data_IF_453012188143
#
_entry.id   IF_453012188143
#
_cell.length_a   1.000
_cell.length_b   1.000
_cell.length_c   1.000
_cell.angle_alpha   90.00
_cell.angle_beta   90.00
_cell.angle_gamma   90.00
#
_symmetry.space_group_name_H-M   'P 1'
#
loop_
_entity.id
_entity.type
_entity.pdbx_description
1 polymer ?
#
# COMPACT_ATOMS: atom_id res chain seq x y z
N UNK A 1 32.03 11.60 -8.16
CA UNK A 1 30.71 11.51 -7.49
C UNK A 1 30.10 12.29 -9.16
N UNK A 2 29.94 11.12 -9.72
CA UNK A 2 28.68 11.27 -11.07
C UNK A 2 27.27 12.15 -10.42
N UNK A 3 27.08 13.31 -10.64
CA UNK A 3 25.93 14.20 -10.75
C UNK A 3 24.67 13.01 -11.09
N UNK A 4 23.45 12.95 -10.21
CA UNK A 4 22.54 12.66 -10.29
C UNK A 4 21.79 12.42 -12.45
N UNK A 5 21.85 10.88 -12.89
CA UNK A 5 21.14 11.45 -13.99
C UNK A 5 19.46 11.96 -13.75
N UNK A 6 19.21 12.29 -13.93
CA UNK A 6 18.14 12.61 -14.24
C UNK A 6 16.76 11.67 -13.71
N UNK A 7 15.71 11.65 -13.25
CA UNK A 7 14.96 10.57 -13.22
C UNK A 7 14.21 9.81 -14.23
N UNK A 8 14.25 10.90 -15.31
CA UNK A 8 13.83 10.66 -17.01
C UNK A 8 15.23 10.04 -17.60
N UNK A 9 16.35 10.42 -16.99
CA UNK A 9 17.23 9.25 -18.16
C UNK A 9 17.75 8.04 -17.46
N UNK A 10 17.95 8.09 -15.76
CA UNK A 10 17.73 6.63 -15.40
C UNK A 10 16.80 6.13 -15.86
N UNK A 11 15.48 6.18 -16.03
CA UNK A 11 13.97 5.77 -16.48
C UNK A 11 14.43 4.80 -17.94
N UNK A 12 15.02 5.93 -19.06
CA UNK A 12 15.17 5.74 -20.07
C UNK A 12 16.11 4.69 -20.36
N UNK A 13 17.65 4.68 -19.72
CA UNK A 13 18.51 3.65 -20.18
C UNK A 13 18.42 1.86 -19.11
N UNK A 14 17.37 1.90 -18.25
CA UNK A 14 17.61 1.11 -17.48
C UNK A 14 15.94 -0.05 -18.26
N UNK A 15 16.63 -0.76 -18.71
CA UNK A 15 14.85 -0.95 -19.71
C UNK A 15 14.52 -2.67 -18.34
N UNK A 16 15.71 -2.77 -17.69
CA UNK A 16 14.99 -4.08 -16.76
C UNK A 16 14.61 -3.40 -15.88
N UNK A 17 14.30 -2.32 -14.89
CA UNK A 17 13.82 -1.57 -14.46
C UNK A 17 12.58 -1.10 -14.64
N UNK A 18 12.20 -0.36 -16.09
CA UNK A 18 11.33 -0.59 -16.74
C UNK A 18 10.24 -1.37 -16.70
N UNK A 19 10.88 -2.11 -16.95
CA UNK A 19 9.84 -3.59 -17.01
C UNK A 19 9.11 -4.68 -15.92
N UNK A 20 10.21 -4.04 -15.27
CA UNK A 20 9.83 -4.73 -13.76
C UNK A 20 8.68 -3.63 -13.10
N UNK A 21 8.77 -1.93 -12.78
CA UNK A 21 8.40 -1.12 -12.64
C UNK A 21 6.93 -0.89 -13.25
N UNK A 22 6.69 -1.74 -14.42
CA UNK A 22 5.47 -1.61 -14.93
C UNK A 22 4.76 -2.60 -14.78
N UNK A 23 5.62 -3.97 -14.00
CA UNK A 23 4.60 -4.95 -13.88
C UNK A 23 4.29 -4.43 -11.73
N UNK A 24 4.95 -4.11 -11.36
CA UNK A 24 4.50 -3.27 -9.64
C UNK A 24 3.15 -2.63 -10.30
N UNK A 25 3.34 -1.24 -11.04
CA UNK A 25 2.46 -0.38 -10.93
C UNK A 25 0.96 -0.49 -11.63
N UNK A 26 1.10 -1.73 -12.21
CA UNK A 26 -0.21 -2.32 -12.99
C UNK A 26 -0.87 -3.07 -11.75
N UNK A 27 -0.25 -4.11 -11.06
CA UNK A 27 -0.58 -4.65 -9.65
C UNK A 27 -1.24 -3.69 -8.72
N UNK A 28 -0.44 -2.84 -7.98
CA UNK A 28 -1.14 -2.07 -7.64
C UNK A 28 -2.38 -0.97 -7.63
N UNK A 29 -2.25 -0.48 -9.10
CA UNK A 29 -3.57 0.44 -9.76
C UNK A 29 -4.66 -1.05 -9.48
N UNK A 30 -4.75 -2.13 -9.69
CA UNK A 30 -5.36 -3.61 -9.62
C UNK A 30 -5.91 -3.70 -8.77
N UNK A 31 -4.83 -3.66 -7.45
CA UNK A 31 -5.37 -3.90 -6.04
C UNK A 31 -6.14 -2.37 -5.53
N UNK A 32 -6.05 -1.59 -5.69
CA UNK A 32 -6.96 -0.66 -5.57
C UNK A 32 -7.80 -0.64 -6.13
N UNK A 33 -8.67 -0.68 -7.07
CA UNK A 33 -10.08 -1.32 -7.48
C UNK A 33 -10.18 -2.15 -6.62
N UNK A 34 -10.02 -3.93 -6.62
CA UNK A 34 -10.14 -3.86 -5.44
C UNK A 34 -10.86 -3.69 -4.08
N UNK A 35 -9.92 -2.82 -3.69
CA UNK A 35 -10.19 -2.13 -2.16
C UNK A 35 -11.34 -1.51 -1.91
N UNK A 36 -11.43 -0.74 -3.06
CA UNK A 36 -12.91 0.12 -3.44
C UNK A 36 -13.64 -0.70 -3.52
N UNK A 37 -14.22 -1.84 -3.87
CA UNK A 37 -15.24 -2.92 -4.55
C UNK A 37 -15.42 -3.40 -3.28
N UNK A 38 -14.13 -3.87 -2.52
CA UNK A 38 -14.64 -4.86 -1.07
C UNK A 38 -15.31 -3.86 0.41
N UNK A 39 -14.88 -2.53 0.06
CA UNK A 39 -15.45 -1.68 0.48
C UNK A 39 -17.31 -1.05 0.49
N UNK A 40 -17.24 -1.29 -0.81
CA UNK A 40 -18.62 -0.98 -1.73
C UNK A 40 -19.31 -2.18 -1.13
N UNK A 41 -19.05 -3.61 -1.24
CA UNK A 41 -19.82 -4.26 -0.92
C UNK A 41 -19.79 -5.00 0.46
N UNK A 42 -19.19 -4.32 1.35
CA UNK A 42 -19.44 -4.55 2.53
C UNK A 42 -20.33 -3.40 2.93
N UNK A 43 -20.50 -2.49 3.23
CA UNK A 43 -21.58 -1.49 2.94
C UNK A 43 -23.03 -1.60 2.40
N UNK A 44 -22.90 -1.90 1.40
CA UNK A 44 -23.75 -2.20 0.66
C UNK A 44 -24.92 -3.68 1.00
N UNK A 45 -24.26 -4.60 1.11
CA UNK A 45 -24.98 -5.86 1.98
C UNK A 45 -25.03 -5.58 3.33
N UNK A 46 -24.27 -5.32 3.95
CA UNK A 46 -24.28 -5.07 5.44
C UNK A 46 -24.53 -4.24 6.04
N UNK A 47 -24.25 -2.99 5.75
CA UNK A 47 -24.32 -1.30 6.48
C UNK A 47 -23.70 -1.45 7.65
N UNK A 48 -22.58 -2.67 8.02
CA UNK A 48 -21.81 -2.62 9.09
C UNK A 48 -20.63 -2.12 8.83
N UNK A 49 -20.34 -0.77 9.93
CA UNK A 49 -19.11 -0.19 9.82
C UNK A 49 -18.39 -1.19 11.15
N UNK A 50 -18.64 -2.13 11.31
CA UNK A 50 -18.41 -2.90 12.47
C UNK A 50 -17.36 -3.84 11.28
N UNK A 51 -18.21 -4.24 10.40
CA UNK A 51 -17.31 -5.52 9.27
C UNK A 51 -16.41 -4.83 8.39
N UNK A 52 -16.33 -3.48 8.08
CA UNK A 52 -16.05 -2.10 7.55
C UNK A 52 -14.35 -2.69 8.31
N UNK A 53 -14.46 -2.37 9.52
CA UNK A 53 -13.59 -2.19 10.88
C UNK A 53 -12.75 -3.79 10.75
N UNK A 54 -13.70 -4.87 10.84
CA UNK A 54 -12.97 -6.06 10.54
C UNK A 54 -12.05 -6.57 9.80
N UNK A 55 -13.07 -6.13 7.95
CA UNK A 55 -12.18 -5.49 6.75
C UNK A 55 -10.41 -5.34 7.17
N UNK A 56 -10.77 -4.06 7.63
CA UNK A 56 -8.99 -3.56 7.63
C UNK A 56 -8.03 -3.99 8.53
N UNK A 57 -9.22 -4.52 9.52
CA UNK A 57 -7.99 -4.99 10.96
C UNK A 57 -7.43 -6.60 10.28
N UNK A 58 -8.16 -7.44 9.59
CA UNK A 58 -7.88 -8.68 9.54
C UNK A 58 -6.95 -8.76 8.18
N UNK A 59 -7.30 -7.95 6.98
CA UNK A 59 -6.23 -7.08 6.16
C UNK A 59 -5.04 -6.85 7.13
N UNK A 60 -4.93 -5.96 7.72
CA UNK A 60 -3.39 -5.57 8.45
C UNK A 60 -3.04 -6.06 9.27
N UNK A 61 -3.50 -7.29 10.11
CA UNK A 61 -3.23 -8.00 10.79
C UNK A 61 -2.42 -9.37 10.38
N UNK A 62 -2.70 -9.85 8.81
CA UNK A 62 -2.65 -11.03 8.02
C UNK A 62 -1.43 -10.00 7.63
N UNK A 63 -1.20 -8.89 7.17
CA UNK A 63 0.06 -9.03 6.53
C UNK A 63 0.88 -8.63 7.30
N UNK A 64 1.07 -7.97 8.72
CA UNK A 64 2.01 -7.56 9.72
C UNK A 64 2.19 -8.44 10.85
N UNK A 65 1.73 -9.90 10.40
CA UNK A 65 2.10 -10.85 11.56
C UNK A 65 2.73 -11.78 10.20
N UNK A 66 2.21 -11.82 9.16
CA UNK A 66 3.24 -12.40 8.46
C UNK A 66 4.55 -11.72 7.65
N UNK A 67 4.43 -10.84 7.62
CA UNK A 67 6.02 -10.15 7.18
C UNK A 67 7.45 -10.82 7.80
N UNK A 68 7.39 -11.27 9.05
CA UNK A 68 8.86 -11.89 9.42
C UNK A 68 9.19 -13.03 8.77
N UNK A 69 7.74 -14.13 8.54
CA UNK A 69 8.24 -15.34 7.85
C UNK A 69 8.08 -14.99 6.42
N UNK A 70 7.30 -13.76 5.91
CA UNK A 70 7.55 -13.72 4.21
C UNK A 70 9.08 -13.48 4.27
N UNK A 71 9.53 -12.78 4.97
CA UNK A 71 11.22 -12.37 4.73
C UNK A 71 12.05 -13.20 4.78
N UNK A 72 11.91 -14.21 5.55
CA UNK A 72 13.02 -15.44 5.20
C UNK A 72 12.97 -16.02 4.15
N UNK A 73 11.19 -16.50 3.88
CA UNK A 73 10.87 -16.50 2.61
C UNK A 73 11.46 -16.73 1.67
N UNK A 74 11.91 -15.24 1.31
CA UNK A 74 12.36 -13.67 0.15
C UNK A 74 13.55 -14.45 0.05
N UNK A 75 14.56 -14.80 1.35
CA UNK A 75 15.70 -14.83 1.31
C UNK A 75 15.99 -16.33 0.63
N UNK A 76 15.35 -17.45 1.25
CA UNK A 76 15.37 -18.56 0.50
C UNK A 76 15.03 -18.89 -0.72
N UNK A 77 14.08 -17.90 -1.28
CA UNK A 77 13.23 -19.01 -2.47
C UNK A 77 13.66 -17.75 -3.70
N UNK A 78 13.14 -18.09 -4.97
CA UNK A 78 13.51 -17.42 -6.24
C UNK A 78 12.41 -16.13 -5.82
N UNK A 79 13.06 -14.96 -5.86
CA UNK A 79 12.12 -13.65 -5.52
C UNK A 79 11.23 -13.46 -6.59
N UNK A 80 11.51 -13.57 -7.96
CA UNK A 80 10.80 -13.51 -8.92
C UNK A 80 9.61 -14.40 -9.05
N UNK A 81 9.47 -16.37 -8.93
CA UNK A 81 8.99 -17.10 -8.99
C UNK A 81 8.03 -16.52 -7.56
N UNK A 82 8.29 -16.13 -6.32
CA UNK A 82 7.16 -15.89 -5.58
C UNK A 82 6.32 -14.33 -5.75
N UNK A 83 7.45 -13.57 -6.89
CA UNK A 83 6.04 -12.44 -7.15
C UNK A 83 4.93 -13.15 -8.42
N UNK A 84 5.69 -14.16 -9.07
CA UNK A 84 4.78 -14.87 -9.95
C UNK A 84 3.77 -15.68 -9.45
N UNK A 85 3.60 -15.96 -8.38
CA UNK A 85 2.80 -17.14 -7.70
C UNK A 85 2.13 -16.39 -6.68
N UNK A 86 2.36 -15.19 -6.47
CA UNK A 86 1.50 -14.23 -6.00
C UNK A 86 0.54 -13.34 -6.82
N UNK A 87 1.04 -13.07 -8.03
CA UNK A 87 0.30 -12.54 -8.89
C UNK A 87 -0.92 -13.40 -9.09
N UNK A 88 -0.63 -14.97 -9.66
CA UNK A 88 -1.05 -15.99 -10.08
C UNK A 88 -2.34 -16.22 -9.04
N UNK A 89 -2.11 -16.40 -7.78
CA UNK A 89 -2.97 -17.22 -6.99
C UNK A 89 -4.02 -15.91 -6.94
N UNK A 90 -3.42 -14.62 -6.54
CA UNK A 90 -4.33 -13.40 -6.77
C UNK A 90 -5.50 -13.46 -7.22
N UNK A 91 -4.84 -13.52 -9.01
CA UNK A 91 -6.12 -13.74 -9.99
C UNK A 91 -7.47 -14.48 -9.37
N UNK A 92 -7.30 -15.88 -9.13
CA UNK A 92 -7.90 -16.82 -8.82
C UNK A 92 -9.18 -16.38 -7.58
N UNK A 93 -8.67 -15.37 -6.37
CA UNK A 93 -8.68 -15.03 -5.46
C UNK A 93 -9.55 -13.99 -5.40
N UNK A 94 -8.89 -12.92 -6.74
CA UNK A 94 -9.81 -11.76 -6.93
C UNK A 94 -11.05 -12.21 -7.79
N UNK A 95 -11.19 -13.27 -8.72
CA UNK A 95 -12.24 -13.95 -9.26
C UNK A 95 -13.50 -14.34 -8.44
N UNK A 96 -13.07 -14.75 -7.16
CA UNK A 96 -13.52 -15.24 -6.21
C UNK A 96 -14.80 -14.12 -5.08
N UNK A 97 -14.43 -12.88 -5.45
CA UNK A 97 -15.28 -12.05 -4.81
C UNK A 97 -16.72 -12.14 -5.45
N UNK A 98 -16.78 -12.33 -7.42
CA UNK A 98 -17.81 -12.28 -8.27
C UNK A 98 -18.97 -13.24 -7.80
N UNK A 99 -18.30 -14.17 -6.22
CA UNK A 99 -19.59 -14.90 -6.02
C UNK A 99 -19.67 -14.43 -4.14
N UNK A 100 -20.11 -13.26 -3.96
CA UNK A 100 -20.36 -12.52 -2.87
C UNK A 100 -21.94 -12.02 -3.30
N UNK A 101 -22.57 -12.63 -2.79
CA UNK A 101 -24.49 -11.92 -2.98
C UNK A 101 -25.22 -11.43 -2.29
N UNK A 102 -24.54 -11.68 -1.04
CA UNK A 102 -25.09 -11.23 0.47
C UNK A 102 -24.67 -10.78 1.56
N UNK A 103 -25.73 -10.65 2.40
CA UNK A 103 -25.12 -10.51 4.14
C UNK A 103 -23.97 -11.64 4.33
N UNK A 104 -24.59 -13.24 4.15
CA UNK A 104 -23.90 -14.44 4.79
C UNK A 104 -22.80 -14.73 3.95
N UNK A 105 -22.41 -14.13 3.24
CA UNK A 105 -21.18 -14.32 2.26
C UNK A 105 -20.17 -13.18 3.45
N UNK A 106 -19.93 -12.39 4.34
CA UNK A 106 -19.17 -11.60 4.38
C UNK A 106 -18.01 -12.10 5.09
N UNK A 107 -18.66 -13.21 5.97
CA UNK A 107 -17.09 -14.35 6.08
C UNK A 107 -15.98 -14.94 5.42
N UNK A 108 -17.05 -14.99 3.78
CA UNK A 108 -16.04 -15.18 2.82
C UNK A 108 -15.36 -13.76 2.38
N UNK A 109 -15.42 -13.18 2.30
CA UNK A 109 -15.16 -11.65 1.56
C UNK A 109 -13.83 -11.47 2.75
N UNK A 110 -14.33 -11.47 4.24
CA UNK A 110 -13.16 -10.88 4.63
C UNK A 110 -11.92 -11.92 4.64
N UNK A 111 -12.41 -13.18 4.67
CA UNK A 111 -11.39 -14.41 4.53
C UNK A 111 -10.59 -14.64 3.64
N UNK A 112 -11.36 -14.21 2.05
CA UNK A 112 -10.29 -14.43 1.29
C UNK A 112 -9.71 -13.12 0.95
N UNK A 113 -9.93 -11.72 1.64
CA UNK A 113 -9.21 -10.75 1.52
C UNK A 113 -7.85 -10.43 2.55
N UNK A 114 -8.49 -11.17 3.17
CA UNK A 114 -7.29 -11.54 4.26
C UNK A 114 -6.24 -12.54 3.58
N UNK A 115 -6.45 -13.68 3.29
CA UNK A 115 -5.94 -14.28 2.08
C UNK A 115 -5.26 -13.29 1.31
N UNK A 116 -5.73 -12.14 0.33
CA UNK A 116 -4.97 -11.62 -0.52
C UNK A 116 -4.04 -10.71 0.15
N UNK A 117 -4.32 -10.01 1.14
CA UNK A 117 -3.32 -9.22 1.87
C UNK A 117 -2.32 -9.97 2.03
N UNK A 118 -2.27 -11.10 2.67
CA UNK A 118 -1.32 -12.29 2.95
C UNK A 118 -0.29 -12.34 1.21
N UNK A 119 -0.85 -12.61 0.36
CA UNK A 119 -0.19 -12.95 -1.05
C UNK A 119 0.73 -11.48 -1.42
N UNK A 120 -0.41 -10.16 -1.31
CA UNK A 120 0.14 -8.97 -1.53
C UNK A 120 1.60 -8.99 -0.26
N UNK A 121 1.55 -9.29 0.54
CA UNK A 121 2.85 -9.24 1.32
C UNK A 121 4.07 -9.58 0.74
N UNK A 122 3.94 -11.34 0.51
CA UNK A 122 4.45 -12.34 -0.68
C UNK A 122 5.38 -11.24 -2.13
N UNK A 123 4.25 -10.81 -2.36
CA UNK A 123 5.10 -9.92 -3.65
C UNK A 123 5.58 -8.63 -3.10
N UNK A 124 5.12 -8.04 -2.35
CA UNK A 124 6.22 -6.58 -1.99
C UNK A 124 7.54 -6.63 -1.60
N UNK A 125 7.15 -7.67 -0.65
CA UNK A 125 8.75 -8.02 0.04
C UNK A 125 9.74 -8.82 -0.82
N UNK A 126 9.26 -9.67 -1.67
CA UNK A 126 10.19 -10.01 -2.81
C UNK A 126 10.55 -8.75 -3.78
N UNK A 127 9.31 -7.83 -4.22
CA UNK A 127 9.94 -7.15 -5.28
C UNK A 127 10.68 -6.07 -4.49
N UNK A 128 10.67 -5.72 -3.25
CA UNK A 128 11.78 -4.56 -2.47
C UNK A 128 12.87 -4.92 -2.17
N UNK A 129 13.05 -6.75 -2.14
CA UNK A 129 14.43 -7.75 -1.95
C UNK A 129 15.15 -7.89 -3.65
N UNK A 130 13.86 -7.75 -4.38
CA UNK A 130 14.51 -7.70 -5.89
C UNK A 130 15.41 -6.72 -6.65
N UNK A 131 14.88 -5.72 -5.88
CA UNK A 131 15.14 -4.50 -6.50
C UNK A 131 16.60 -3.83 -6.49
N UNK A 132 17.22 -3.84 -5.69
CA UNK A 132 18.87 -4.14 -5.70
C UNK A 132 19.80 -4.53 -6.45
N UNK A 133 18.92 -6.19 -7.02
CA UNK A 133 19.81 -7.09 -7.85
C UNK A 133 19.49 -6.57 -9.79
N UNK A 134 18.13 -5.49 -9.71
CA UNK A 134 17.85 -4.87 -11.05
C UNK A 134 19.09 -3.82 -11.33
N UNK A 135 19.18 -3.12 -10.65
CA UNK A 135 19.69 -1.57 -10.26
C UNK A 135 21.58 -1.47 -10.08
N UNK A 136 22.03 -0.66 -10.62
CA UNK A 136 23.29 -0.58 -9.92
C UNK A 136 22.84 0.47 -8.72
N UNK A 137 24.03 -0.18 -8.13
CA UNK A 137 24.30 0.28 -6.23
C UNK A 137 24.13 2.09 -6.50
N UNK A 138 25.24 2.53 -7.40
CA UNK A 138 24.83 4.41 -7.31
C UNK A 138 23.48 4.70 -7.99
N UNK A 139 22.08 4.14 -8.53
CA UNK A 139 21.09 4.46 -9.24
C UNK A 139 19.79 3.60 -8.00
N UNK A 140 20.00 3.22 -6.93
CA UNK A 140 19.29 2.36 -5.92
C UNK A 140 18.51 3.69 -5.27
N UNK A 141 19.22 4.54 -5.08
CA UNK A 141 18.56 5.65 -4.48
C UNK A 141 17.15 6.68 -5.49
N UNK A 142 17.92 6.09 -6.75
CA UNK A 142 16.60 6.90 -7.50
C UNK A 142 15.61 5.56 -8.07
N UNK A 143 15.56 4.91 -7.77
CA UNK A 143 14.99 3.65 -8.33
C UNK A 143 14.20 3.49 -6.89
N UNK A 144 14.04 2.96 -5.73
CA UNK A 144 13.94 3.35 -4.80
C UNK A 144 12.54 5.28 -4.66
N UNK A 145 13.33 6.12 -5.36
CA UNK A 145 12.35 6.86 -4.90
C UNK A 145 11.05 7.22 -5.75
N UNK A 146 11.11 6.54 -7.26
CA UNK A 146 10.70 6.56 -8.61
C UNK A 146 9.80 5.22 -8.22
N UNK A 147 9.87 4.33 -7.24
CA UNK A 147 9.01 3.25 -6.50
C UNK A 147 8.06 3.65 -5.45
N UNK A 148 8.68 4.49 -4.88
CA UNK A 148 7.94 5.24 -3.66
C UNK A 148 6.86 6.05 -4.48
N UNK A 149 6.88 6.89 -5.39
CA UNK A 149 6.07 8.02 -6.17
C UNK A 149 5.20 7.58 -6.65
N UNK A 150 5.40 6.22 -7.46
CA UNK A 150 4.88 5.32 -8.32
C UNK A 150 3.61 4.55 -7.28
N UNK A 151 3.59 4.21 -5.98
CA UNK A 151 3.01 3.37 -5.57
C UNK A 151 2.45 4.60 -5.00
N UNK A 152 2.67 5.37 -4.72
CA UNK A 152 1.42 6.99 -4.31
C UNK A 152 0.73 7.22 -5.62
N UNK A 153 1.62 7.15 -6.58
CA UNK A 153 0.51 7.92 -8.02
C UNK A 153 -0.56 6.73 -8.14
N UNK A 154 0.01 5.13 -7.91
CA UNK A 154 -0.91 4.05 -8.19
C UNK A 154 -2.34 3.79 -7.19
N UNK A 155 -1.74 4.04 -5.52
CA UNK A 155 -3.02 4.23 -4.66
C UNK A 155 -4.02 5.46 -5.07
N UNK A 156 -3.67 6.60 -5.36
CA UNK A 156 -4.06 7.34 -5.82
C UNK A 156 -5.16 7.53 -7.60
N UNK A 157 -4.55 6.97 -8.29
CA UNK A 157 -5.15 6.99 -9.82
C UNK A 157 -6.16 5.62 -9.69
N UNK A 158 -5.59 4.37 -8.92
CA UNK A 158 -6.37 3.61 -9.30
C UNK A 158 -7.31 3.16 -8.07
N UNK A 159 -7.68 4.48 -6.90
CA UNK A 159 -8.70 4.36 -6.23
C UNK A 159 -9.95 5.20 -7.11
N UNK A 160 -9.16 6.46 -7.32
CA UNK A 160 -10.27 7.09 -8.58
C UNK A 160 -11.14 6.08 -9.33
N UNK A 161 -10.01 5.88 -10.17
CA UNK A 161 -10.43 4.63 -11.16
C UNK A 161 -11.33 3.74 -10.61
N UNK A 162 -11.12 3.23 -9.71
CA UNK A 162 -11.91 1.96 -9.00
C UNK A 162 -12.71 2.39 -8.58
N UNK A 163 -13.15 3.41 -7.98
CA UNK A 163 -14.28 4.57 -7.57
C UNK A 163 -15.69 4.91 -8.64
N UNK A 164 -14.80 5.04 -9.69
CA UNK A 164 -15.51 5.52 -11.12
C UNK A 164 -16.22 4.00 -11.83
N UNK A 165 -15.24 3.06 -11.97
CA UNK A 165 -15.69 1.36 -12.23
C UNK A 165 -17.02 0.81 -11.31
N UNK A 166 -16.97 1.06 -10.09
CA UNK A 166 -17.77 0.55 -9.62
C UNK A 166 -18.94 1.38 -9.51
N UNK A 167 -19.10 2.77 -9.58
CA UNK A 167 -20.02 3.55 -9.84
C UNK A 167 -20.80 3.64 -11.16
N UNK A 168 -20.10 2.93 -12.01
CA UNK A 168 -20.89 3.05 -13.46
C UNK A 168 -20.86 1.90 -13.43
N UNK A 169 -20.03 0.60 -13.36
CA UNK A 169 -20.54 -0.68 -13.85
C UNK A 169 -21.41 -1.55 -12.43
N UNK A 170 -20.07 -2.23 -11.98
CA UNK A 170 -20.45 -3.19 -10.91
C UNK A 170 -19.27 -3.33 -10.45
N UNK A 171 -19.39 -4.16 -9.12
CA UNK A 171 -18.15 -4.85 -8.61
C UNK A 171 -17.25 -5.57 -9.41
N UNK A 172 -17.92 -6.71 -9.78
CA UNK A 172 -17.92 -7.62 -10.73
C UNK A 172 -16.41 -7.04 -11.73
N UNK A 173 -16.93 -6.02 -12.52
CA UNK A 173 -16.21 -5.88 -13.39
C UNK A 173 -14.65 -5.37 -12.68
N UNK A 174 -14.97 -4.42 -11.45
CA UNK A 174 -13.91 -4.08 -10.58
C UNK A 174 -13.03 -5.31 -10.29
N UNK A 175 -13.71 -6.61 -9.79
CA UNK A 175 -12.76 -7.26 -9.83
C UNK A 175 -12.08 -8.58 -10.85
N UNK A 176 -12.93 -8.33 -12.20
CA UNK A 176 -12.67 -8.78 -13.52
C UNK A 176 -10.90 -7.71 -13.70
N UNK A 177 -11.11 -6.50 -13.56
CA UNK A 177 -9.98 -5.36 -14.32
C UNK A 177 -8.80 -6.11 -13.14
N UNK A 178 -9.26 -6.21 -11.79
CA UNK A 178 -8.03 -6.22 -10.94
C UNK A 178 -7.29 -7.68 -11.33
N UNK A 179 -8.12 -8.75 -11.14
CA UNK A 179 -7.86 -10.06 -11.76
C UNK A 179 -6.76 -10.09 -13.12
N UNK A 180 -6.79 -8.96 -14.23
CA UNK A 180 -6.57 -8.63 -15.33
C UNK A 180 -5.30 -8.33 -15.05
N UNK A 181 -4.95 -6.96 -14.08
CA UNK A 181 -3.71 -6.43 -13.37
C UNK A 181 -2.86 -8.05 -13.14
N UNK A 182 -3.40 -8.58 -12.32
CA UNK A 182 -2.44 -9.62 -11.58
C UNK A 182 -1.97 -10.36 -13.06
N UNK A 183 -2.44 -11.30 -13.97
CA UNK A 183 -2.27 -11.45 -14.97
C UNK A 183 -1.02 -10.80 -15.87
N UNK A 184 -1.40 -9.66 -16.02
CA UNK A 184 -0.38 -8.60 -16.94
C UNK A 184 0.81 -8.30 -15.85
N UNK A 185 0.69 -8.32 -14.98
CA UNK A 185 1.85 -7.71 -14.05
C UNK A 185 2.80 -9.39 -13.89
N UNK A 186 1.75 -10.92 -13.70
CA UNK A 186 2.68 -12.18 -14.02
C UNK A 186 3.79 -12.11 -15.27
N UNK A 187 2.66 -11.73 -16.36
CA UNK A 187 3.19 -12.05 -17.91
C UNK A 187 4.37 -11.14 -17.95
N UNK A 188 4.54 -9.66 -17.54
CA UNK A 188 5.52 -9.07 -17.62
C UNK A 188 7.07 -9.34 -16.92
N UNK A 189 6.66 -10.25 -15.75
CA UNK A 189 7.77 -10.61 -15.13
C UNK A 189 8.68 -12.08 -15.29
N UNK A 190 7.81 -13.01 -16.22
CA UNK A 190 8.10 -14.08 -16.89
C UNK A 190 8.83 -14.06 -17.95
N UNK A 191 9.42 -13.54 -18.45
CA UNK A 191 10.12 -13.20 -19.22
C UNK A 191 11.69 -12.19 -18.67
N UNK A 192 11.57 -11.79 -17.83
CA UNK A 192 12.68 -10.89 -16.59
C UNK A 192 13.76 -12.19 -15.76
N UNK A 193 15.03 -11.59 -16.05
CA UNK A 193 16.15 -12.73 -15.35
C UNK A 193 16.21 -11.51 -13.96
N UNK A 194 16.01 -11.76 -12.96
CA UNK A 194 16.21 -11.38 -11.79
C UNK A 194 17.48 -12.19 -10.93
N UNK A 195 18.99 -11.38 -11.24
CA UNK A 195 19.66 -12.07 -10.42
C UNK A 195 19.57 -12.06 -9.08
N UNK A 196 19.99 -13.56 -8.35
CA UNK A 196 19.81 -13.14 -7.10
C UNK A 196 20.91 -14.66 -6.69
N UNK A 197 21.54 -14.06 -5.53
CA UNK A 197 22.04 -14.93 -4.64
C UNK A 197 21.41 -15.98 -3.72
N UNK A 198 21.02 -17.11 -3.51
CA UNK A 198 20.54 -17.11 -2.49
C UNK A 198 21.33 -17.99 -1.65
N UNK A 199 21.79 -17.51 -0.19
CA UNK A 199 22.62 -18.00 1.29
C UNK A 199 22.02 -19.54 1.19
N UNK A 200 22.90 -20.73 1.08
CA UNK A 200 22.63 -21.71 1.64
C UNK A 200 23.11 -21.95 3.16
N UNK A 201 23.40 -20.97 4.04
CA UNK A 201 23.72 -20.84 5.26
C UNK A 201 22.44 -20.47 5.94
N UNK A 202 21.41 -19.97 5.24
CA UNK A 202 20.13 -19.88 5.82
C UNK A 202 19.31 -21.15 6.08
N UNK A 203 20.10 -21.80 6.44
CA UNK A 203 19.55 -23.59 6.61
C UNK A 203 19.08 -23.80 7.69
N UNK A 204 17.58 -23.38 7.98
CA UNK A 204 17.16 -23.85 9.45
C UNK A 204 15.45 -23.58 9.54
N UNK A 205 15.01 -24.33 10.52
CA UNK A 205 13.65 -23.92 10.44
C UNK A 205 12.74 -22.65 10.10
N UNK A 206 12.25 -22.39 9.11
CA UNK A 206 11.19 -20.95 9.28
C UNK A 206 11.39 -20.43 10.60
N UNK A 207 10.25 -20.81 10.85
CA UNK A 207 9.58 -20.08 12.15
C UNK A 207 10.81 -19.75 12.99
N UNK A 208 11.74 -20.79 13.41
CA UNK A 208 12.90 -19.95 14.39
C UNK A 208 13.89 -19.11 13.75
N UNK A 209 13.96 -19.39 12.30
CA UNK A 209 14.74 -17.76 11.94
C UNK A 209 13.98 -16.88 12.29
N UNK A 210 12.56 -16.75 11.15
CA UNK A 210 11.73 -15.34 11.66
C UNK A 210 11.67 -15.04 13.25
N UNK A 211 11.17 -15.64 13.99
CA UNK A 211 11.54 -15.62 15.35
C UNK A 211 12.92 -15.10 15.72
N UNK A 212 14.06 -15.39 15.65
CA UNK A 212 15.45 -14.50 15.78
C UNK A 212 15.83 -13.45 15.13
N UNK A 213 15.18 -13.51 14.21
CA UNK A 213 15.32 -12.16 13.26
C UNK A 213 14.67 -11.16 13.96
N UNK A 214 13.16 -11.45 14.16
CA UNK A 214 12.62 -10.07 15.02
C UNK A 214 12.87 -10.25 16.26
N UNK A 215 14.15 -10.88 17.41
CA UNK A 215 14.59 -10.63 18.41
C UNK A 215 15.65 -9.68 17.88
N UNK A 216 16.54 -10.22 17.45
CA UNK A 216 17.75 -9.57 16.57
C UNK A 216 17.11 -7.83 16.33
N UNK A 217 16.24 -7.77 15.28
CA UNK A 217 15.56 -6.31 15.13
C UNK A 217 15.05 -5.78 16.16
N UNK A 218 14.67 -6.61 17.26
CA UNK A 218 13.92 -6.07 18.58
C UNK A 218 15.02 -5.37 19.26
N UNK A 219 16.13 -6.19 19.51
CA UNK A 219 17.70 -5.87 20.32
C UNK A 219 17.89 -4.64 19.74
N UNK A 220 18.22 -4.38 18.10
CA UNK A 220 18.66 -3.39 17.45
C UNK A 220 18.11 -1.66 17.97
N UNK A 221 16.38 -1.93 17.93
CA UNK A 221 15.80 -0.80 18.15
C UNK A 221 15.77 -0.15 19.38
N UNK A 222 16.08 -1.50 20.11
CA UNK A 222 15.98 -0.86 21.87
C UNK A 222 17.05 -0.06 22.23
N UNK A 223 18.27 -0.78 21.46
CA UNK A 223 19.73 -0.58 21.72
C UNK A 223 20.17 1.10 21.33
N UNK A 224 19.47 1.68 20.58
CA UNK A 224 19.06 2.94 19.87
C UNK A 224 18.31 3.78 20.42
N UNK A 225 17.80 4.68 20.96
CA UNK A 225 17.12 5.69 21.68
C UNK A 225 16.08 6.39 20.65
N UNK A 226 17.02 7.02 19.66
CA UNK A 226 16.34 7.31 18.10
C UNK A 226 15.78 6.67 17.34
N UNK A 227 16.30 5.22 17.12
CA UNK A 227 15.54 4.48 16.31
C UNK A 227 14.30 3.81 17.21
N UNK A 228 14.26 3.68 18.50
CA UNK A 228 12.93 3.64 19.40
C UNK A 228 11.96 4.53 19.18
N UNK A 229 12.32 6.01 19.43
CA UNK A 229 11.56 7.23 19.13
C UNK A 229 11.15 6.99 17.58
N UNK A 230 11.51 6.97 16.48
CA UNK A 230 11.05 7.01 15.22
C UNK A 230 10.26 5.80 14.78
N UNK A 231 10.55 4.71 15.07
CA UNK A 231 9.94 3.17 15.47
C UNK A 231 8.33 3.18 15.94
N UNK A 232 9.00 4.24 17.49
CA UNK A 232 6.85 4.31 17.96
C UNK A 232 6.48 5.56 17.41
N UNK A 233 6.97 6.83 16.85
CA UNK A 233 6.22 7.26 16.29
C UNK A 233 5.50 7.11 14.52
N UNK A 234 6.63 6.31 14.33
CA UNK A 234 5.83 5.39 12.98
C UNK A 234 4.37 4.31 13.30
N UNK A 235 5.08 3.81 14.42
CA UNK A 235 3.92 2.53 14.87
C UNK A 235 2.29 3.65 15.38
N UNK A 236 2.86 4.47 16.10
CA UNK A 236 1.38 5.32 16.47
C UNK A 236 0.51 6.25 15.38
N UNK A 237 1.34 6.44 14.45
CA UNK A 237 0.68 6.99 13.09
C UNK A 237 -0.04 5.78 12.69
N UNK A 238 0.95 4.56 12.67
CA UNK A 238 -0.39 3.10 11.62
C UNK A 238 -1.38 2.91 12.88
N UNK A 239 -1.05 3.08 13.94
CA UNK A 239 -2.13 2.23 14.57
C UNK A 239 -3.27 2.98 14.85
N UNK A 240 -3.14 4.59 14.38
CA UNK A 240 -4.30 5.48 14.32
C UNK A 240 -4.61 5.54 12.94
N UNK A 241 -3.71 6.59 12.27
CA UNK A 241 -3.70 6.75 11.02
C UNK A 241 -4.25 6.07 9.77
N UNK A 242 -3.60 4.98 9.86
CA UNK A 242 -3.94 4.05 8.75
C UNK A 242 -5.12 3.28 8.43
N UNK A 243 -4.93 2.24 9.98
CA UNK A 243 -6.47 1.75 10.09
C UNK A 243 -8.06 2.95 9.77
N UNK A 244 -7.84 2.94 11.44
CA UNK A 244 -9.32 4.55 11.86
C UNK A 244 -9.33 5.52 10.49
N UNK A 245 -8.31 5.96 10.31
CA UNK A 245 -8.37 6.72 9.27
C UNK A 245 -8.67 6.39 7.53
N UNK A 246 -8.91 5.03 6.98
CA UNK A 246 -9.22 4.46 5.86
C UNK A 246 -10.67 4.15 6.26
N UNK A 247 -10.82 3.70 7.10
CA UNK A 247 -12.36 3.23 7.54
C UNK A 247 -13.11 4.91 7.85
N UNK A 248 -12.55 6.02 8.31
CA UNK A 248 -13.14 6.97 8.74
C UNK A 248 -13.33 7.85 7.08
N UNK A 249 -12.66 7.93 6.28
CA UNK A 249 -12.64 8.26 4.53
C UNK A 249 -13.61 7.61 3.99
N UNK A 250 -13.90 6.07 4.24
CA UNK A 250 -14.50 4.93 3.35
C UNK A 250 -16.04 6.22 4.05
N UNK A 251 -16.38 5.63 5.00
CA UNK A 251 -17.84 6.44 5.42
C UNK A 251 -17.76 7.92 5.28
N UNK A 252 -17.24 8.53 5.25
CA UNK A 252 -17.13 10.16 4.90
C UNK A 252 -17.49 10.51 3.25
N UNK A 253 -16.90 9.22 2.52
CA UNK A 253 -16.92 9.82 1.11
C UNK A 253 -18.34 8.76 0.89
N UNK A 254 -18.92 7.91 1.49
CA UNK A 254 -20.32 7.23 1.34
C UNK A 254 -21.32 8.77 1.45
N UNK A 255 -21.05 9.38 2.51
CA UNK A 255 -22.12 10.55 2.88
C UNK A 255 -21.96 11.43 1.83
N UNK A 256 -21.17 11.74 0.90
CA UNK A 256 -21.06 12.78 0.05
C UNK A 256 -22.41 12.71 -0.84
N UNK A 257 -22.95 14.33 -0.82
CA UNK A 257 -25.00 14.59 -1.35
C UNK A 257 -24.17 14.60 -2.96
N UNK A 258 -25.18 13.29 -3.77
CA UNK A 258 -24.90 13.82 -5.12
C UNK A 258 -24.02 12.88 -5.77
N UNK A 259 -23.58 12.36 -5.26
CA UNK A 259 -22.37 11.49 -5.56
C UNK A 259 -22.29 9.53 -4.96
N UNK A 260 -22.78 9.09 -5.65
CA UNK A 260 -22.87 7.50 -5.56
C UNK A 260 -21.43 7.00 -4.50
N UNK A 261 -21.83 6.42 -3.50
CA UNK A 261 -20.96 5.84 -2.31
C UNK A 261 -19.14 5.57 -2.45
N UNK A 262 -19.28 4.27 -4.39
CA UNK A 262 -18.10 4.13 -4.15
C UNK A 262 -17.19 4.86 -4.81
N UNK A 263 -17.97 6.08 -5.69
CA UNK A 263 -17.36 7.09 -6.71
C UNK A 263 -16.38 8.04 -4.93
N UNK A 264 -17.28 8.73 -3.84
CA UNK A 264 -17.00 9.00 -2.96
C UNK A 264 -15.62 8.18 -1.91
N UNK A 265 -15.90 6.97 -2.00
CA UNK A 265 -14.44 6.16 -1.43
C UNK A 265 -13.18 6.77 -2.40
N UNK A 266 -13.53 6.32 -3.59
CA UNK A 266 -12.63 6.42 -4.72
C UNK A 266 -11.80 7.99 -4.78
N UNK A 267 -12.53 9.03 -4.53
CA UNK A 267 -12.19 10.48 -4.50
C UNK A 267 -11.74 11.01 -3.22
N UNK A 268 -11.92 10.53 -2.10
CA UNK A 268 -11.21 10.50 -0.75
C UNK A 268 -9.68 9.72 -0.26
N UNK A 269 -9.85 8.74 -1.01
CA UNK A 269 -8.48 7.90 -1.17
C UNK A 269 -7.64 8.38 -2.69
N UNK A 270 -8.14 8.88 -3.60
CA UNK A 270 -7.55 9.58 -4.18
C UNK A 270 -6.46 10.99 -3.85
N UNK A 271 -7.28 11.52 -2.80
CA UNK A 271 -7.54 13.05 -2.40
C UNK A 271 -6.02 12.38 -1.15
N UNK A 272 -6.35 11.64 -0.65
CA UNK A 272 -5.18 10.92 0.47
C UNK A 272 -4.02 10.82 -0.61
N UNK A 273 -4.06 9.66 -2.01
CA UNK A 273 -2.65 9.52 -2.55
C UNK A 273 -2.07 11.04 -3.25
N UNK A 274 -2.65 11.71 -3.14
CA UNK A 274 -2.04 13.22 -3.55
C UNK A 274 -1.11 13.94 -2.55
N UNK A 275 -1.69 14.20 -0.71
CA UNK A 275 -1.45 14.35 -0.11
C UNK A 275 0.36 13.05 0.21
N UNK A 276 0.15 12.29 0.00
CA UNK A 276 1.11 11.23 0.67
C UNK A 276 2.41 11.50 -0.32
N UNK A 277 2.11 11.89 -1.80
CA UNK A 277 2.96 12.18 -2.25
C UNK A 277 3.67 13.37 -2.75
N UNK A 278 3.08 14.22 -2.14
CA UNK A 278 3.51 15.49 -1.89
C UNK A 278 4.14 15.65 -0.54
N UNK A 279 3.95 15.05 0.48
CA UNK A 279 4.33 15.20 1.63
C UNK A 279 5.64 14.90 2.02
N UNK A 280 6.58 14.43 1.55
CA UNK A 280 8.15 14.06 1.20
C UNK A 280 8.68 15.02 0.53
N UNK A 281 7.85 15.78 -0.39
CA UNK A 281 8.32 16.79 -1.46
C UNK A 281 8.76 17.76 -0.89
N UNK A 282 7.23 18.48 -0.09
CA UNK A 282 7.11 19.35 0.88
C UNK A 282 8.52 19.47 1.94
N UNK A 283 8.61 18.36 2.61
CA UNK A 283 9.40 18.19 3.91
C UNK A 283 11.24 18.41 3.55
N UNK A 284 10.81 18.17 2.44
CA UNK A 284 12.59 17.81 1.50
C UNK A 284 12.65 19.35 1.32
N UNK A 285 11.49 20.18 0.39
CA UNK A 285 11.98 21.92 0.37
C UNK A 285 12.15 22.36 1.81
N UNK A 286 11.70 22.59 2.47
CA UNK A 286 10.53 23.06 3.85
C UNK A 286 11.63 23.00 5.41
N UNK A 287 12.38 21.44 4.71
CA UNK A 287 13.21 21.38 6.00
C UNK A 287 14.31 20.79 6.07
N UNK A 288 15.31 21.64 5.52
CA UNK A 288 16.68 21.50 5.27
C UNK A 288 17.90 21.20 6.54
N UNK A 289 17.09 21.42 7.79
CA UNK A 289 17.74 20.85 8.79
C UNK A 289 17.44 19.98 9.56
N UNK A 290 18.07 18.67 9.34
CA UNK A 290 18.24 17.30 9.79
C UNK A 290 18.45 16.96 11.12
N UNK A 291 18.44 17.89 11.54
CA UNK A 291 18.78 17.51 13.38
C UNK A 291 17.09 18.13 13.94
N UNK A 292 16.57 18.58 13.38
CA UNK A 292 14.92 19.03 13.96
C UNK A 292 13.85 18.20 13.49
N UNK A 293 14.30 16.68 12.24
CA UNK A 293 13.34 16.06 12.02
C UNK A 293 12.62 15.18 12.84
N UNK A 294 13.76 15.07 14.25
CA UNK A 294 12.52 14.17 15.58
C UNK A 294 11.44 14.96 15.87
N UNK A 295 11.91 16.06 16.19
CA UNK A 295 10.70 17.35 16.81
C UNK A 295 9.63 17.60 15.58
N UNK A 296 10.15 17.55 14.33
CA UNK A 296 9.21 17.95 13.12
C UNK A 296 8.21 16.40 13.12
N UNK A 297 8.43 15.51 13.16
CA UNK A 297 7.81 14.10 12.46
C UNK A 297 6.80 14.83 14.54
N UNK A 298 7.06 14.71 14.67
CA UNK A 298 6.30 14.38 16.10
C UNK A 298 5.01 15.74 16.28
N UNK A 299 5.18 16.68 15.21
CA UNK A 299 4.05 17.86 15.33
C UNK A 299 3.41 18.03 13.73
N UNK A 300 4.35 16.92 13.11
CA UNK A 300 3.38 16.79 11.54
C UNK A 300 2.22 15.58 11.59
N UNK A 301 2.88 14.46 12.80
CA UNK A 301 1.46 13.47 13.17
C UNK A 301 0.82 14.30 13.94
N UNK A 302 0.77 15.24 14.59
CA UNK A 302 -0.11 15.98 15.38
C UNK A 302 -1.00 16.61 14.64
N UNK A 303 -0.39 17.67 13.85
CA UNK A 303 -1.64 18.26 12.46
C UNK A 303 -2.12 17.49 11.69
N UNK A 304 -1.60 16.22 10.86
CA UNK A 304 -2.32 15.66 10.38
C UNK A 304 -3.84 14.65 11.45
N UNK A 305 -3.73 14.44 12.42
CA UNK A 305 -4.56 14.57 13.89
C UNK A 305 -5.27 15.85 13.56
N UNK A 306 -5.67 16.83 13.76
CA UNK A 306 -5.87 18.24 13.81
C UNK A 306 -6.75 18.64 12.48
N UNK A 307 -5.95 17.94 11.29
CA UNK A 307 -6.95 17.65 9.62
C UNK A 307 -7.76 17.14 9.70
N UNK A 308 -7.53 15.82 10.08
CA UNK A 308 -8.47 14.83 9.99
C UNK A 308 -9.73 14.99 11.04
N UNK A 309 -9.63 15.50 12.29
CA UNK A 309 -10.75 16.25 13.23
C UNK A 309 -11.59 16.97 12.03
N UNK A 310 -10.73 17.86 11.67
CA UNK A 310 -11.30 19.60 10.81
C UNK A 310 -12.33 18.57 9.02
N UNK A 311 -11.74 17.53 8.60
CA UNK A 311 -12.03 16.94 7.71
C UNK A 311 -13.63 16.48 8.04
N UNK A 312 -13.74 16.14 9.66
CA UNK A 312 -15.20 15.29 10.35
C UNK A 312 -16.15 16.37 10.30
N UNK A 313 -15.52 17.84 10.54
CA UNK A 313 -16.36 19.10 10.67
C UNK A 313 -16.73 19.40 9.11
N UNK A 314 -15.79 19.72 8.03
CA UNK A 314 -15.87 19.93 7.14
C UNK A 314 -17.05 19.10 6.27
N UNK A 315 -17.85 18.20 6.31
CA UNK A 315 -18.64 17.19 5.63
C UNK A 315 -19.65 17.67 5.18
N UNK A 316 -20.17 18.84 6.22
CA UNK A 316 -21.71 19.49 5.87
C UNK A 316 -21.28 20.84 5.50
N UNK A 317 -19.79 20.91 4.64
CA UNK A 317 -19.89 22.60 3.86
C UNK A 317 -19.55 22.37 2.30
N UNK A 318 -18.37 22.47 2.24
CA UNK A 318 -17.87 22.63 0.64
C UNK A 318 -17.65 21.56 0.32
N UNK A 319 -17.45 20.49 -0.51
CA UNK A 319 -16.58 18.98 -1.06
C UNK A 319 -15.47 19.65 -1.24
N UNK A 320 -14.54 20.66 -1.98
CA UNK A 320 -13.34 21.23 -2.02
C UNK A 320 -12.53 21.21 -0.99
N UNK A 321 -12.82 21.72 -0.10
CA UNK A 321 -13.05 22.28 1.92
C UNK A 321 -12.05 20.72 1.95
N UNK A 322 -13.06 19.46 2.56
CA UNK A 322 -13.01 18.57 2.92
C UNK A 322 -11.75 17.78 1.70
N UNK A 323 -11.66 18.16 0.28
CA UNK A 323 -10.46 17.25 -0.06
C UNK A 323 -9.60 17.54 -0.30
N UNK A 324 -9.30 19.06 0.52
CA UNK A 324 -7.76 20.03 0.36
C UNK A 324 -7.39 19.58 2.08
N UNK A 325 -8.39 19.21 3.48
CA UNK A 325 -8.14 18.90 4.56
C UNK A 325 -7.24 17.56 4.69
N UNK A 326 -8.19 16.38 3.68
CA UNK A 326 -7.55 15.25 3.53
C UNK A 326 -6.08 15.27 2.78
N UNK A 327 -5.90 15.97 1.81
CA UNK A 327 -4.48 16.11 1.31
C UNK A 327 -3.58 16.94 2.34
N UNK A 328 -3.79 18.14 2.82
CA UNK A 328 -3.32 18.37 3.98
C UNK A 328 -2.79 17.55 5.03
N UNK A 329 -3.60 16.94 5.44
CA UNK A 329 -3.63 15.64 6.44
C UNK A 329 -3.02 14.51 6.28
N UNK A 330 -2.70 14.13 5.18
CA UNK A 330 -1.64 12.91 4.10
C UNK A 330 -0.68 13.91 3.73
N UNK A 331 -0.17 14.92 3.37
CA UNK A 331 0.57 15.74 3.66
C UNK A 331 1.75 15.77 5.01
N UNK A 332 1.33 15.90 5.67
CA UNK A 332 1.83 16.08 7.25
C UNK A 332 2.29 14.93 7.93
N UNK A 333 1.59 13.53 6.94
CA UNK A 333 1.50 12.03 7.72
C UNK A 333 2.89 11.29 7.06
N UNK A 334 3.32 11.95 5.55
CA UNK A 334 3.69 11.35 4.24
C UNK A 334 5.20 11.59 4.34
#
# INVERSE_FOLDING_TARGET
MRLQSGYISFFKRNAKFRRFWFASVISWIGESFNTIALFFLILEFSGSEFLLGALFSVRMALFALSQPIIGVLADRFNRKKLMIFSNVMQVGLALSFILVDGEEDMWWLITISGIMMLLHGFYVTAERAALPNIVDEDDLLTANAIDSASWSASLCIGAMLGGIVVSKWNTDVAFVLDSLTFVIGALILLPMKIPQTIDDRLKGPILTTAFGNIKTGWDRIRSDPRLLRLVFAKSSWNLAGAGLAGVFLVLAGGDIKGYGAAFGFGLFFFARGIGTGIGPLAAKLLFKDRKKWPALIGLLVSLSGVFYFLVGMSLNLALPITIALIILAHAASG
#
